data_IF_233325950588
#
_entry.id   IF_233325950588
#
_cell.length_a   1.000
_cell.length_b   1.000
_cell.length_c   1.000
_cell.angle_alpha   90.00
_cell.angle_beta   90.00
_cell.angle_gamma   90.00
#
_symmetry.space_group_name_H-M   'P 1'
#
loop_
_entity.id
_entity.type
_entity.pdbx_description
1 polymer ?
#
# COMPACT_ATOMS: atom_id res chain seq x y z
N UNK A 1 -9.35 -10.27 9.29
CA UNK A 1 -8.52 -9.90 9.95
C UNK A 1 -7.25 -10.53 9.27
N UNK A 2 -6.11 -9.71 9.48
CA UNK A 2 -4.94 -10.15 8.81
C UNK A 2 -3.88 -9.47 9.69
N UNK A 3 -3.15 -10.07 10.45
CA UNK A 3 -1.67 -9.58 10.86
C UNK A 3 -0.70 -9.64 10.08
N UNK A 4 0.29 -8.57 9.48
CA UNK A 4 1.25 -8.56 9.30
C UNK A 4 2.70 -9.28 9.87
N UNK A 5 3.70 -9.86 9.48
CA UNK A 5 4.28 -10.01 10.49
C UNK A 5 5.67 -8.81 10.65
N UNK A 6 5.55 -8.03 9.93
CA UNK A 6 6.87 -6.72 10.08
C UNK A 6 5.72 -5.75 9.90
N UNK A 7 5.79 -4.71 10.86
CA UNK A 7 5.01 -3.12 10.59
C UNK A 7 5.43 -2.45 9.16
N UNK A 8 4.42 -2.26 8.46
CA UNK A 8 4.92 -1.49 6.90
C UNK A 8 4.16 -0.42 6.20
N UNK A 9 4.33 0.08 5.74
CA UNK A 9 3.92 1.25 4.82
C UNK A 9 4.02 1.17 3.27
N UNK A 10 4.60 -0.11 2.90
CA UNK A 10 4.71 0.01 1.38
C UNK A 10 3.10 -0.66 0.89
N UNK A 11 2.76 0.44 -0.02
CA UNK A 11 1.16 0.56 -0.47
C UNK A 11 1.07 -0.92 -1.11
N UNK A 12 2.65 -1.56 -1.73
CA UNK A 12 2.06 -2.49 -2.73
C UNK A 12 1.60 -4.25 -1.47
N UNK A 13 2.81 -4.15 -0.70
CA UNK A 13 1.99 -5.17 0.53
C UNK A 13 0.51 -4.70 1.03
N UNK A 14 0.84 -4.02 1.53
CA UNK A 14 -1.38 -3.15 1.71
C UNK A 14 -2.01 -3.94 0.83
N UNK A 15 -2.11 -3.33 -0.64
CA UNK A 15 -2.66 -3.69 -1.98
C UNK A 15 -2.84 -5.04 -2.02
N UNK A 16 -1.84 -6.18 -1.92
CA UNK A 16 -1.77 -7.36 -2.07
C UNK A 16 -2.90 -7.99 -0.88
N UNK A 17 -2.48 -7.38 0.45
CA UNK A 17 -3.41 -8.10 1.47
C UNK A 17 -4.83 -7.71 1.31
N UNK A 18 -4.98 -6.33 1.47
CA UNK A 18 -6.62 -5.99 0.54
C UNK A 18 -7.23 -6.71 0.05
N UNK A 19 -6.51 -7.31 -1.40
CA UNK A 19 -7.06 -8.04 -2.03
C UNK A 19 -7.18 -9.79 -1.83
N UNK A 20 -6.29 -10.08 -0.97
CA UNK A 20 -6.51 -11.28 -0.41
C UNK A 20 -7.56 -11.33 0.82
N UNK A 21 -7.92 -10.35 1.21
CA UNK A 21 -9.09 -10.13 2.75
C UNK A 21 -10.26 -9.79 1.45
N UNK A 22 -10.15 -8.90 0.48
CA UNK A 22 -11.64 -9.25 -0.45
C UNK A 22 -11.87 -10.48 -0.72
N UNK A 23 -10.81 -11.38 -1.55
CA UNK A 23 -10.96 -12.24 -1.91
C UNK A 23 -11.76 -13.71 -1.28
N UNK A 24 -11.70 -13.45 0.50
CA UNK A 24 -12.42 -14.25 1.16
C UNK A 24 -13.43 -13.98 1.72
N UNK A 25 -14.06 -13.06 0.90
CA UNK A 25 -15.42 -12.33 0.86
C UNK A 25 -16.44 -13.18 0.05
N UNK A 26 -17.80 -13.71 0.57
CA UNK A 26 -18.75 -14.53 -0.24
C UNK A 26 -19.63 -13.17 -0.45
N UNK A 27 -19.30 -12.71 -1.40
CA UNK A 27 -20.70 -11.22 -1.82
C UNK A 27 -21.39 -11.98 -2.97
N UNK A 28 -21.69 -12.92 -3.28
CA UNK A 28 -23.26 -13.80 -4.00
C UNK A 28 -23.66 -12.62 -4.81
N UNK A 29 -22.47 -12.37 -5.76
CA UNK A 29 -22.93 -11.47 -7.01
C UNK A 29 -23.60 -9.56 -5.81
N UNK A 30 -23.45 -9.71 -4.95
CA UNK A 30 -24.06 -8.00 -4.41
C UNK A 30 -22.99 -7.03 -5.29
N UNK A 31 -23.45 -5.89 -5.88
CA UNK A 31 -22.84 -4.53 -5.96
C UNK A 31 -21.94 -4.20 -4.83
N UNK A 32 -20.79 -3.99 -4.58
CA UNK A 32 -20.04 -3.35 -3.92
C UNK A 32 -19.65 -1.38 -4.11
N UNK A 33 -20.57 -1.05 -2.72
CA UNK A 33 -20.49 0.29 -3.14
C UNK A 33 -19.34 1.42 -2.31
N UNK A 34 -19.00 0.12 -1.21
CA UNK A 34 -17.67 0.82 -0.81
C UNK A 34 -16.98 -0.03 -0.17
N UNK A 35 -15.56 -0.01 -0.12
CA UNK A 35 -14.65 -0.44 0.23
C UNK A 35 -13.21 -0.03 0.83
N UNK A 36 -12.98 -0.10 1.67
CA UNK A 36 -11.97 0.33 2.43
C UNK A 36 -10.94 -0.64 3.22
N UNK A 37 -10.11 -0.01 3.62
CA UNK A 37 -8.64 -0.91 4.20
C UNK A 37 -8.85 -0.16 5.58
N UNK A 38 -8.91 -0.47 6.18
CA UNK A 38 -8.28 -0.11 7.90
C UNK A 38 -7.12 -0.68 8.27
N UNK A 39 -5.97 0.16 8.94
CA UNK A 39 -4.73 -0.41 9.73
C UNK A 39 -4.63 0.03 11.10
N UNK A 40 -4.40 -0.84 11.93
CA UNK A 40 -4.15 -0.86 13.61
C UNK A 40 -3.19 -1.11 14.01
N UNK A 41 -2.51 -0.72 15.30
CA UNK A 41 -1.17 -1.05 15.81
C UNK A 41 -0.30 -0.34 15.38
N UNK A 42 -0.72 1.21 14.62
CA UNK A 42 0.17 1.62 14.28
C UNK A 42 1.62 1.81 14.67
N UNK A 43 2.77 2.07 14.51
CA UNK A 43 3.99 1.72 14.96
C UNK A 43 4.57 3.29 14.44
N UNK A 44 4.89 4.26 15.41
CA UNK A 44 6.34 5.00 15.03
C UNK A 44 7.25 4.71 13.92
N UNK A 45 7.62 5.51 12.68
CA UNK A 45 8.71 4.73 11.78
C UNK A 45 9.26 4.57 12.04
N UNK A 46 10.33 3.27 12.15
CA UNK A 46 11.54 3.16 12.46
C UNK A 46 12.77 3.77 11.71
N UNK A 47 13.90 4.37 11.74
CA UNK A 47 14.93 4.51 10.73
C UNK A 47 15.44 3.08 9.84
N UNK A 48 15.23 3.21 8.81
CA UNK A 48 14.93 1.66 8.03
C UNK A 48 16.32 1.19 7.84
N UNK A 49 15.96 -0.24 8.46
CA UNK A 49 17.56 -1.03 8.70
C UNK A 49 18.20 -1.04 7.22
N UNK A 50 19.37 -0.20 7.27
CA UNK A 50 20.01 -0.34 6.04
C UNK A 50 20.38 -1.93 5.39
N UNK A 51 19.85 -1.50 4.22
CA UNK A 51 20.00 -2.82 3.32
C UNK A 51 22.10 -3.21 2.98
N UNK A 52 21.77 -4.55 3.28
CA UNK A 52 23.40 -4.94 3.08
C UNK A 52 24.02 -5.14 1.45
N UNK A 53 23.07 -5.01 0.55
CA UNK A 53 22.86 -4.88 -0.52
C UNK A 53 22.98 -3.01 -1.44
N UNK A 54 23.48 -2.52 -2.11
CA UNK A 54 23.82 -1.61 -2.58
C UNK A 54 22.06 -1.72 -3.63
N UNK A 55 22.10 -2.25 -4.06
CA UNK A 55 20.78 -2.48 -5.59
C UNK A 55 19.46 -2.64 -4.44
N UNK A 56 19.21 -3.44 -3.73
CA UNK A 56 18.52 -3.74 -2.66
C UNK A 56 17.77 -2.12 -2.01
N UNK A 57 18.98 -1.38 -1.31
CA UNK A 57 18.40 -0.24 -0.46
C UNK A 57 18.34 0.95 -1.96
N UNK A 58 19.23 0.94 -3.13
CA UNK A 58 18.28 2.11 -4.33
C UNK A 58 16.91 1.67 -4.36
N UNK A 59 16.93 0.67 -4.85
CA UNK A 59 15.33 0.10 -4.74
C UNK A 59 14.28 0.26 -3.88
N UNK A 60 15.02 0.01 -2.60
CA UNK A 60 13.89 1.27 -1.87
C UNK A 60 13.92 2.44 -1.35
N UNK A 61 15.20 2.55 -1.89
CA UNK A 61 14.71 4.24 -1.45
C UNK A 61 13.92 4.87 -2.51
N UNK A 62 13.97 4.89 -3.52
CA UNK A 62 13.09 5.06 -5.18
C UNK A 62 11.85 4.82 -4.64
N UNK A 63 11.61 3.77 -4.03
CA UNK A 63 10.07 3.37 -3.79
C UNK A 63 9.51 4.13 -2.63
N UNK A 64 10.23 4.36 -1.67
CA UNK A 64 9.85 5.55 -0.40
C UNK A 64 10.05 6.54 -0.54
N UNK A 65 11.03 7.20 -1.63
CA UNK A 65 10.53 8.60 -3.03
C UNK A 65 9.49 8.67 -3.14
N UNK A 66 9.15 7.55 -4.32
CA UNK A 66 7.68 7.82 -4.88
C UNK A 66 6.19 7.57 -3.96
N UNK A 67 6.28 6.95 -2.81
CA UNK A 67 5.16 7.14 -1.98
C UNK A 67 5.34 8.22 -1.43
N UNK A 68 6.28 9.24 -0.59
CA UNK A 68 6.18 10.43 -0.69
C UNK A 68 5.84 11.57 -1.27
N UNK A 69 6.20 11.26 -2.94
CA UNK A 69 6.06 12.49 -3.59
C UNK A 69 4.37 12.69 -4.03
N UNK A 70 3.56 11.17 -3.95
CA UNK A 70 1.95 10.51 -4.13
C UNK A 70 1.34 11.46 -3.34
N UNK A 71 1.86 11.36 -1.66
CA UNK A 71 1.82 11.75 -0.58
C UNK A 71 1.56 13.26 -0.69
N UNK A 72 2.43 13.91 -1.34
CA UNK A 72 2.85 15.46 -1.21
C UNK A 72 1.82 16.22 -2.59
N UNK A 73 2.15 15.27 -3.44
CA UNK A 73 0.66 15.68 -4.35
C UNK A 73 -0.61 15.48 -3.85
N UNK A 74 -1.43 14.69 -2.97
CA UNK A 74 -2.45 14.55 -2.69
C UNK A 74 -2.56 15.44 -1.61
N UNK A 75 -1.83 15.88 -0.56
CA UNK A 75 -1.60 16.63 0.23
C UNK A 75 -2.13 18.38 -0.20
N UNK A 76 -1.35 18.39 -1.63
CA UNK A 76 -1.44 19.26 -2.19
C UNK A 76 -2.68 20.33 -3.16
N UNK A 77 -3.57 18.93 -3.98
CA UNK A 77 -3.89 18.97 -4.70
C UNK A 77 -5.46 17.87 -4.72
N UNK A 78 -5.23 17.37 -3.69
CA UNK A 78 -6.20 16.06 -2.48
C UNK A 78 -6.01 14.90 -3.63
N UNK A 79 -6.75 13.82 -2.86
CA UNK A 79 -6.69 12.35 -3.16
C UNK A 79 -6.19 12.00 -3.86
N UNK A 80 -7.78 12.76 -5.03
CA UNK A 80 -8.02 11.96 -6.64
C UNK A 80 -6.79 12.23 -7.52
N UNK A 81 -5.86 13.16 -7.14
CA UNK A 81 -4.49 13.57 -8.25
C UNK A 81 -3.98 12.53 -8.65
N UNK A 82 -3.26 11.68 -7.90
CA UNK A 82 -3.00 10.82 -8.58
C UNK A 82 -3.61 9.25 -8.73
N UNK A 83 -3.89 8.50 -9.55
CA UNK A 83 -4.40 7.71 -9.74
C UNK A 83 -3.78 5.99 -10.04
N UNK A 84 -3.62 5.08 -9.61
CA UNK A 84 -3.20 4.23 -9.94
C UNK A 84 -3.58 3.69 -11.07
N UNK A 85 -2.49 3.29 -12.20
CA UNK A 85 -3.26 2.23 -13.57
C UNK A 85 -3.30 0.79 -13.23
N UNK A 86 -4.37 0.25 -12.89
CA UNK A 86 -4.42 -1.14 -12.57
C UNK A 86 -4.09 -2.02 -14.14
N UNK A 87 -2.98 -2.94 -13.83
CA UNK A 87 -2.64 -3.93 -14.98
C UNK A 87 -4.03 -4.51 -15.86
N UNK A 88 -4.31 -4.07 -16.94
CA UNK A 88 -4.97 -4.94 -18.01
C UNK A 88 -4.91 -6.37 -17.23
N UNK A 89 -6.44 -7.06 -16.84
CA UNK A 89 -6.54 -8.57 -17.09
C UNK A 89 -6.26 -8.94 -18.35
N UNK A 90 -5.46 -9.60 -18.69
CA UNK A 90 -5.29 -10.90 -19.93
C UNK A 90 -6.37 -11.99 -19.83
#
# INVERSE_FOLDING_TARGET
RHTLAEPTADESVLFAVARKLLAHLDLGGRRVRLAGLAAANLVPGAVEQMALFTAARESATRRAAAARAVDELARRFGADVVRRRLPREG
#
